data_IF_142006661385
#
_entry.id   IF_142006661385
#
_cell.length_a   1.000
_cell.length_b   1.000
_cell.length_c   1.000
_cell.angle_alpha   90.00
_cell.angle_beta   90.00
_cell.angle_gamma   90.00
#
_symmetry.space_group_name_H-M   'P 1'
#
loop_
_entity.id
_entity.type
_entity.pdbx_description
1 polymer ?
#
# COMPACT_ATOMS: atom_id res chain seq x y z
N UNK A 1 -10.85 -22.91 25.14
CA UNK A 1 -11.12 -23.25 23.72
C UNK A 1 -10.34 -22.47 22.95
N UNK A 2 -8.82 -22.20 23.05
CA UNK A 2 -7.77 -21.38 23.11
C UNK A 2 -7.14 -22.57 21.23
N UNK A 3 -7.69 -23.71 21.74
CA UNK A 3 -6.80 -25.00 20.51
C UNK A 3 -7.45 -25.31 19.21
N UNK A 4 -8.48 -24.51 19.02
CA UNK A 4 -9.58 -24.51 17.74
C UNK A 4 -8.92 -23.19 17.16
N UNK A 5 -9.15 -22.36 17.72
CA UNK A 5 -8.43 -20.79 17.16
C UNK A 5 -6.86 -21.21 16.47
N UNK A 6 -5.99 -21.39 17.55
CA UNK A 6 -4.66 -21.83 17.15
C UNK A 6 -4.70 -22.61 15.67
N UNK A 7 -5.64 -23.77 15.78
CA UNK A 7 -5.38 -24.39 14.46
C UNK A 7 -5.98 -23.68 12.94
N UNK A 8 -7.31 -22.67 13.29
CA UNK A 8 -7.48 -21.89 12.78
C UNK A 8 -6.99 -20.81 11.60
N UNK A 9 -5.81 -20.45 12.73
CA UNK A 9 -4.99 -19.47 12.08
C UNK A 9 -4.03 -20.19 11.79
N UNK A 10 -3.87 -21.19 11.70
CA UNK A 10 -2.30 -21.94 11.37
C UNK A 10 -2.77 -22.63 9.76
N UNK A 11 -4.01 -23.14 9.63
CA UNK A 11 -5.13 -23.49 8.51
C UNK A 11 -4.39 -22.50 7.74
N UNK A 12 -5.16 -21.32 8.21
CA UNK A 12 -5.20 -19.94 7.21
C UNK A 12 -3.68 -19.36 7.00
N UNK A 13 -2.87 -19.56 7.59
CA UNK A 13 -1.53 -19.49 7.36
C UNK A 13 -0.60 -20.24 6.68
N UNK A 14 -1.85 -21.12 6.39
CA UNK A 14 -0.73 -22.28 5.15
C UNK A 14 -1.60 -22.31 3.55
N UNK A 15 -2.27 -21.43 3.74
CA UNK A 15 -3.01 -20.96 2.19
C UNK A 15 -2.59 -20.11 1.28
N UNK A 16 -1.26 -19.89 1.13
CA UNK A 16 -0.60 -18.43 0.86
C UNK A 16 0.41 -18.91 -0.60
N UNK A 17 0.67 -20.03 -0.97
CA UNK A 17 1.93 -20.29 -1.61
C UNK A 17 1.58 -21.33 -2.67
N UNK A 18 0.73 -21.18 -3.39
CA UNK A 18 0.73 -21.64 -5.04
C UNK A 18 -0.16 -20.80 -5.87
N UNK A 19 0.41 -19.59 -6.88
CA UNK A 19 1.30 -20.29 -7.79
C UNK A 19 2.03 -18.87 -8.13
N UNK A 20 3.54 -18.20 -8.23
CA UNK A 20 4.30 -17.29 -9.02
C UNK A 20 5.40 -18.42 -9.22
N UNK A 21 5.12 -19.34 -9.99
CA UNK A 21 6.16 -19.89 -10.63
C UNK A 21 6.54 -20.00 -12.18
N UNK A 22 7.41 -19.02 -12.67
CA UNK A 22 7.73 -18.83 -13.85
C UNK A 22 8.35 -17.74 -14.27
N UNK A 23 9.57 -17.50 -13.28
CA UNK A 23 10.79 -16.84 -13.50
C UNK A 23 12.15 -17.17 -13.62
N UNK A 24 12.96 -17.87 -13.93
CA UNK A 24 14.31 -18.36 -13.76
C UNK A 24 15.23 -17.59 -13.88
N UNK A 25 16.18 -17.37 -12.77
CA UNK A 25 17.49 -16.60 -12.96
C UNK A 25 17.87 -15.45 -13.52
N UNK A 26 17.86 -14.67 -12.40
CA UNK A 26 18.77 -13.49 -12.50
C UNK A 26 18.97 -12.41 -11.09
N UNK A 27 19.94 -12.27 -10.58
CA UNK A 27 20.39 -11.79 -9.42
C UNK A 27 20.52 -10.32 -9.37
N UNK A 28 19.36 -9.64 -9.10
CA UNK A 28 19.19 -8.47 -8.87
C UNK A 28 17.71 -7.51 -9.92
N UNK A 29 16.72 -7.67 -9.31
CA UNK A 29 15.62 -7.07 -10.07
C UNK A 29 14.48 -7.03 -9.47
N UNK A 30 14.00 -6.22 -7.71
CA UNK A 30 12.71 -6.26 -7.17
C UNK A 30 11.91 -5.90 -7.97
N UNK A 31 11.39 -6.88 -8.82
CA UNK A 31 10.20 -6.85 -9.65
C UNK A 31 9.04 -5.60 -8.55
N UNK A 32 8.81 -4.44 -9.21
CA UNK A 32 7.94 -3.57 -8.56
C UNK A 32 6.07 -3.99 -8.36
N UNK A 33 6.15 -3.98 -7.10
CA UNK A 33 4.16 -4.32 -7.77
C UNK A 33 3.90 -3.09 -8.47
N UNK A 34 2.83 -3.61 -9.26
CA UNK A 34 2.12 -3.07 -10.56
C UNK A 34 1.54 -1.89 -9.53
N UNK A 35 1.93 -0.35 -10.48
CA UNK A 35 1.28 0.71 -10.44
C UNK A 35 -0.02 0.36 -10.66
N UNK A 36 -1.22 0.15 -10.27
CA UNK A 36 -2.28 0.13 -10.59
C UNK A 36 -2.65 1.52 -10.92
N UNK A 37 -2.69 1.97 -11.98
CA UNK A 37 -3.09 3.56 -12.79
C UNK A 37 -4.04 3.65 -11.91
N UNK A 38 -4.25 4.89 -10.96
CA UNK A 38 -5.88 5.24 -10.77
C UNK A 38 -6.75 5.47 -11.74
N UNK A 39 -7.35 4.49 -12.36
CA UNK A 39 -8.78 5.15 -13.43
C UNK A 39 -8.90 6.31 -12.19
N UNK A 40 -9.43 7.40 -13.31
CA UNK A 40 -9.72 8.64 -13.42
C UNK A 40 -11.21 8.66 -12.34
N UNK A 41 -11.30 8.04 -11.00
CA UNK A 41 -12.15 8.42 -10.56
C UNK A 41 -12.82 9.57 -10.29
N UNK A 42 -14.27 9.47 -10.79
CA UNK A 42 -15.01 10.72 -10.44
C UNK A 42 -14.92 11.50 -9.02
N UNK A 43 -14.88 12.14 -9.20
CA UNK A 43 -15.16 13.30 -7.35
C UNK A 43 -16.11 12.55 -7.11
N UNK A 44 -16.41 11.60 -6.42
CA UNK A 44 -17.65 10.90 -5.66
C UNK A 44 -17.74 11.97 -4.35
N UNK A 45 -17.23 13.14 -4.48
CA UNK A 45 -17.66 14.10 -2.92
C UNK A 45 -17.20 13.29 -1.45
N UNK A 46 -16.57 12.77 -1.88
CA UNK A 46 -16.01 12.20 -0.40
C UNK A 46 -14.65 12.45 0.16
N UNK A 47 -14.79 12.63 1.33
CA UNK A 47 -13.50 13.92 1.47
C UNK A 47 -12.21 12.92 1.36
N UNK A 48 -11.17 13.45 0.84
CA UNK A 48 -9.94 12.76 0.68
C UNK A 48 -9.21 13.88 1.90
N UNK A 49 -8.44 12.69 2.59
CA UNK A 49 -7.48 12.82 3.27
C UNK A 49 -5.87 12.34 3.22
N UNK A 50 -4.79 13.24 3.14
CA UNK A 50 -3.92 12.70 3.08
C UNK A 50 -3.17 12.94 4.73
N UNK A 51 -2.24 11.78 4.94
CA UNK A 51 -1.59 11.89 6.17
C UNK A 51 -0.30 11.55 5.69
N UNK A 52 0.62 12.17 6.95
CA UNK A 52 1.93 12.02 6.25
C UNK A 52 2.60 12.08 7.53
N UNK A 53 2.99 10.79 8.04
CA UNK A 53 3.63 10.64 9.65
C UNK A 53 5.10 10.85 9.42
N UNK A 54 5.92 10.89 8.11
CA UNK A 54 7.55 11.74 8.47
C UNK A 54 7.73 11.96 7.42
N UNK A 55 8.02 12.78 6.94
CA UNK A 55 8.08 13.80 5.92
C UNK A 55 9.29 13.28 4.73
N UNK A 56 10.31 13.27 5.96
CA UNK A 56 11.62 12.06 5.18
C UNK A 56 11.43 10.77 4.50
N UNK A 57 10.41 10.20 5.04
CA UNK A 57 10.37 8.71 4.62
C UNK A 57 9.81 8.34 3.28
N UNK A 58 9.18 9.57 2.28
CA UNK A 58 8.37 9.93 2.00
C UNK A 58 7.10 8.80 1.54
N UNK A 59 6.76 8.72 2.78
CA UNK A 59 5.26 8.27 2.79
C UNK A 59 3.62 8.67 2.96
N UNK A 60 2.94 8.69 2.14
CA UNK A 60 1.47 9.31 2.08
C UNK A 60 0.88 8.05 2.41
N UNK A 61 0.05 8.27 3.27
CA UNK A 61 -1.23 7.40 4.14
C UNK A 61 -2.56 8.13 3.02
N UNK A 62 -3.20 7.78 2.14
CA UNK A 62 -4.05 8.38 1.69
C UNK A 62 -5.90 7.46 1.75
N UNK A 63 -6.51 8.32 2.19
CA UNK A 63 -7.98 7.79 3.28
C UNK A 63 -9.11 8.12 2.30
N UNK A 64 -9.78 7.82 1.25
CA UNK A 64 -10.48 8.16 0.54
C UNK A 64 -11.79 7.35 0.91
N UNK A 65 -12.83 8.06 1.57
CA UNK A 65 -14.26 7.02 2.32
C UNK A 65 -13.71 6.10 3.39
N UNK A 66 -13.42 4.56 2.77
CA UNK A 66 -13.68 3.75 3.45
C UNK A 66 -12.00 3.18 3.37
N UNK A 67 -11.58 3.54 1.66
CA UNK A 67 -9.76 2.97 1.66
C UNK A 67 -8.97 3.42 1.99
N UNK A 68 -7.91 2.61 2.71
CA UNK A 68 -6.74 3.83 3.28
C UNK A 68 -5.57 2.63 2.02
N UNK A 69 -4.79 3.44 1.51
CA UNK A 69 -3.89 3.34 0.11
C UNK A 69 -2.44 4.00 1.08
N UNK A 70 -1.47 3.28 0.68
CA UNK A 70 -0.14 3.91 1.84
C UNK A 70 0.69 3.70 0.06
N UNK A 71 0.59 5.22 -0.05
CA UNK A 71 2.21 5.61 -1.36
C UNK A 71 3.08 5.48 -0.80
N UNK A 72 4.25 5.43 -1.68
CA UNK A 72 5.63 5.84 -1.16
C UNK A 72 5.97 6.61 -2.17
N UNK A 73 6.43 8.04 -2.40
CA UNK A 73 6.73 9.03 -3.15
C UNK A 73 7.12 10.44 -2.28
N UNK A 74 8.63 10.80 -2.42
CA UNK A 74 8.84 11.24 -2.02
C UNK A 74 8.78 12.58 -2.62
N UNK A 75 8.55 13.14 -3.69
CA UNK A 75 8.53 14.29 -4.75
C UNK A 75 6.90 15.01 -4.19
N UNK A 76 5.91 13.58 -4.07
CA UNK A 76 4.26 13.85 -3.48
C UNK A 76 4.67 15.18 -2.20
N UNK A 77 5.31 14.28 -1.55
CA UNK A 77 5.44 14.60 0.07
C UNK A 77 6.05 15.90 -0.20
N UNK A 78 6.95 16.22 -0.46
CA UNK A 78 7.86 17.70 -1.05
C UNK A 78 7.12 18.64 -1.27
N UNK A 79 5.96 18.38 -2.09
CA UNK A 79 5.16 18.98 -2.87
C UNK A 79 4.16 19.38 -1.64
N UNK A 80 3.48 18.62 -1.08
CA UNK A 80 2.29 18.55 -0.25
C UNK A 80 3.12 19.68 1.02
N UNK A 81 4.14 19.36 1.91
CA UNK A 81 5.06 20.03 2.92
C UNK A 81 5.27 21.42 2.23
N UNK A 82 5.67 21.75 1.17
CA UNK A 82 5.95 23.07 0.60
C UNK A 82 4.50 23.55 0.56
N UNK A 83 3.74 23.30 0.42
CA UNK A 83 2.41 23.74 0.55
C UNK A 83 1.95 24.54 1.26
N UNK A 84 2.19 23.18 2.78
CA UNK A 84 1.68 23.23 3.93
C UNK A 84 2.05 24.63 5.05
N UNK A 85 3.54 24.92 4.62
CA UNK A 85 4.38 26.29 4.92
C UNK A 85 4.15 26.98 4.50
N UNK A 86 3.01 27.50 4.03
CA UNK A 86 2.85 28.74 2.86
C UNK A 86 1.34 29.39 3.62
#
# INVERSE_FOLDING_TARGET
MSDTSRRIFLAAAGSSAAAAAAVAAAPGALAAPHASSPDAAKPDGQPLVAYIDDVTTGRVAILFGEDEVVVQDADLVRRLTRAARR
#
